data_IF_505526792299
#
_entry.id   IF_505526792299
#
_cell.length_a   1.000
_cell.length_b   1.000
_cell.length_c   1.000
_cell.angle_alpha   90.00
_cell.angle_beta   90.00
_cell.angle_gamma   90.00
#
_symmetry.space_group_name_H-M   'P 1'
#
loop_
_entity.id
_entity.type
_entity.pdbx_description
1 polymer ?
#
# COMPACT_ATOMS: atom_id res chain seq x y z
N UNK A 1 -37.78 -11.66 -4.89
CA UNK A 1 -36.86 -12.58 -4.39
C UNK A 1 -36.17 -12.30 -3.00
N UNK A 2 -36.04 -12.71 -2.49
CA UNK A 2 -35.64 -12.72 -1.12
C UNK A 2 -34.22 -12.61 -0.76
N UNK A 3 -33.65 -11.58 -1.08
CA UNK A 3 -31.46 -12.15 -1.07
C UNK A 3 -31.25 -12.74 0.11
N UNK A 4 -31.33 -14.20 0.67
CA UNK A 4 -30.85 -14.60 1.73
C UNK A 4 -29.54 -14.61 2.22
N UNK A 5 -29.57 -14.14 3.35
CA UNK A 5 -28.47 -13.57 4.21
C UNK A 5 -26.77 -13.77 3.40
N UNK A 6 -26.82 -14.75 2.77
CA UNK A 6 -25.77 -15.09 2.74
C UNK A 6 -25.31 -14.50 1.31
N UNK A 7 -26.40 -13.60 0.55
CA UNK A 7 -25.96 -12.95 -0.69
C UNK A 7 -25.72 -11.56 -0.18
N UNK A 8 -26.07 -11.12 1.01
CA UNK A 8 -25.76 -9.72 1.30
C UNK A 8 -24.50 -10.21 1.96
N UNK A 9 -24.10 -11.27 2.70
CA UNK A 9 -22.29 -11.31 2.92
C UNK A 9 -21.30 -11.83 1.94
N UNK A 10 -21.47 -12.35 0.41
CA UNK A 10 -20.97 -12.41 -0.46
C UNK A 10 -20.62 -11.10 -0.98
N UNK A 11 -21.93 -10.23 -1.38
CA UNK A 11 -21.60 -8.98 -1.77
C UNK A 11 -20.93 -7.98 -1.10
N UNK A 12 -20.88 -7.84 0.58
CA UNK A 12 -19.91 -7.36 1.19
C UNK A 12 -18.49 -7.77 1.23
N UNK A 13 -18.00 -9.24 0.89
CA UNK A 13 -17.05 -10.02 1.28
C UNK A 13 -16.28 -9.36 -0.33
N UNK A 14 -17.32 -9.19 -1.52
CA UNK A 14 -16.92 -9.18 -3.20
C UNK A 14 -16.12 -7.05 -2.96
N UNK A 15 -16.88 -6.65 -2.48
CA UNK A 15 -16.59 -5.10 -2.53
C UNK A 15 -15.49 -4.76 -1.52
N UNK A 16 -15.04 -5.29 0.00
CA UNK A 16 -13.96 -5.55 0.19
C UNK A 16 -12.60 -6.12 -0.49
N UNK A 17 -12.72 -7.03 -1.58
CA UNK A 17 -11.73 -7.45 -2.48
C UNK A 17 -11.35 -6.82 -3.52
N UNK A 18 -12.37 -5.96 -3.98
CA UNK A 18 -12.51 -4.91 -5.11
C UNK A 18 -11.87 -3.64 -4.42
N UNK A 19 -12.17 -2.85 -3.41
CA UNK A 19 -11.69 -2.00 -2.80
C UNK A 19 -9.98 -2.08 -2.68
N UNK A 20 -9.20 -3.84 -2.36
CA UNK A 20 -8.20 -3.65 -1.52
C UNK A 20 -6.98 -3.43 -2.95
N UNK A 21 -7.51 -3.59 -3.75
CA UNK A 21 -6.47 -2.97 -5.02
C UNK A 21 -6.77 -1.78 -5.19
N UNK A 22 -7.47 -0.89 -4.51
CA UNK A 22 -8.11 0.38 -4.82
C UNK A 22 -7.04 1.24 -3.93
N UNK A 23 -6.37 0.29 -3.05
CA UNK A 23 -5.70 1.70 -1.96
C UNK A 23 -4.43 1.55 -2.25
N UNK A 24 -3.94 1.10 -3.55
CA UNK A 24 -2.34 1.08 -3.93
C UNK A 24 -2.45 2.40 -4.69
N UNK A 25 -1.49 3.33 -3.82
CA UNK A 25 -1.08 4.18 -4.81
C UNK A 25 -0.38 4.01 -6.25
N UNK A 26 -0.52 4.57 -7.13
CA UNK A 26 0.15 4.48 -8.56
C UNK A 26 1.76 4.56 -8.77
N UNK A 27 2.40 3.96 -9.33
CA UNK A 27 3.31 3.42 -9.43
C UNK A 27 4.66 4.68 -9.54
N UNK A 28 3.95 5.92 -10.85
CA UNK A 28 4.45 7.59 -10.65
C UNK A 28 4.25 7.66 -8.90
N UNK A 29 3.19 7.76 -8.88
CA UNK A 29 3.50 8.51 -7.11
C UNK A 29 4.50 7.25 -5.86
N UNK A 30 4.57 6.66 -6.38
CA UNK A 30 5.27 5.83 -5.59
C UNK A 30 6.77 6.07 -5.92
N UNK A 31 7.15 6.49 -6.76
CA UNK A 31 8.44 6.36 -7.02
C UNK A 31 8.94 7.98 -7.18
N UNK A 32 7.80 8.86 -6.78
CA UNK A 32 7.92 9.89 -6.38
C UNK A 32 8.31 10.33 -4.85
N UNK A 33 7.46 9.16 -4.46
CA UNK A 33 7.64 9.02 -2.74
C UNK A 33 9.22 8.76 -2.38
N UNK A 34 9.80 7.80 -2.96
CA UNK A 34 11.08 6.83 -2.87
C UNK A 34 12.07 8.22 -3.32
N UNK A 35 12.23 8.84 -3.96
CA UNK A 35 13.00 9.80 -4.81
C UNK A 35 12.87 11.23 -3.74
N UNK A 36 11.85 11.52 -3.41
CA UNK A 36 11.95 12.84 -1.99
C UNK A 36 12.62 12.34 -0.88
N UNK A 37 12.17 10.21 -0.33
CA UNK A 37 12.76 10.06 1.20
C UNK A 37 14.48 10.04 0.68
N UNK A 38 14.70 9.75 -0.58
CA UNK A 38 16.29 9.61 -0.78
C UNK A 38 17.11 10.94 -0.53
N UNK A 39 16.25 12.00 -1.37
CA UNK A 39 17.12 13.03 -1.18
C UNK A 39 16.78 13.89 0.38
N UNK A 40 15.84 13.73 1.27
CA UNK A 40 15.72 13.96 2.56
C UNK A 40 17.02 13.18 3.00
N UNK A 41 17.40 11.74 2.95
CA UNK A 41 18.65 11.19 3.78
C UNK A 41 19.84 11.94 3.10
N UNK A 42 20.50 12.05 1.97
CA UNK A 42 21.06 12.66 1.53
C UNK A 42 21.75 14.07 2.11
N UNK A 43 20.48 14.90 2.76
CA UNK A 43 21.27 15.77 3.51
C UNK A 43 21.83 15.71 4.98
N UNK A 44 22.05 14.81 5.66
CA UNK A 44 22.38 14.02 6.82
C UNK A 44 23.37 13.23 6.74
N UNK A 45 23.36 11.99 5.73
CA UNK A 45 24.36 11.50 5.28
C UNK A 45 24.90 11.35 3.88
N UNK A 46 26.16 11.39 4.22
CA UNK A 46 27.14 11.58 2.78
C UNK A 46 27.21 9.95 1.67
N UNK A 47 25.89 10.32 0.98
CA UNK A 47 25.67 9.45 0.21
C UNK A 47 25.28 9.12 -1.52
N UNK A 48 25.49 8.47 -2.32
CA UNK A 48 25.25 9.17 -3.71
C UNK A 48 23.88 8.54 -3.50
N UNK A 49 22.78 9.60 -4.66
CA UNK A 49 21.12 9.05 -4.58
C UNK A 49 21.38 7.56 -5.40
N UNK A 50 22.06 7.46 -6.16
CA UNK A 50 21.95 5.75 -6.46
C UNK A 50 22.24 4.91 -5.96
N UNK A 51 23.21 4.57 -5.01
CA UNK A 51 23.40 3.85 -3.74
C UNK A 51 22.61 4.16 -2.66
N UNK A 52 21.39 4.22 -2.72
CA UNK A 52 20.06 4.49 -1.71
C UNK A 52 18.97 3.31 -2.46
N UNK A 53 18.94 2.77 -1.74
CA UNK A 53 17.19 1.63 -2.06
C UNK A 53 16.13 1.48 -1.03
N UNK A 54 14.74 1.94 -1.92
CA UNK A 54 14.29 2.22 -0.80
C UNK A 54 12.86 1.34 -1.07
N UNK A 55 12.87 0.15 -0.34
CA UNK A 55 11.77 -0.97 0.13
C UNK A 55 10.57 -0.87 0.60
N UNK A 56 9.11 -0.18 -0.02
CA UNK A 56 7.58 -0.38 0.14
C UNK A 56 7.42 -1.83 0.90
N UNK A 57 7.06 -2.03 2.29
CA UNK A 57 6.77 -3.22 2.76
C UNK A 57 5.46 -3.64 3.18
N UNK A 58 4.62 -4.02 2.96
CA UNK A 58 3.35 -4.27 3.89
C UNK A 58 3.74 -5.25 4.95
N UNK A 59 3.53 -4.87 6.35
CA UNK A 59 3.35 -5.77 7.24
C UNK A 59 1.96 -6.08 7.31
N UNK A 60 1.77 -7.51 7.24
CA UNK A 60 -0.06 -7.65 7.53
C UNK A 60 0.08 -7.49 9.03
N UNK A 61 -0.34 -6.34 9.63
CA UNK A 61 -0.99 -6.18 11.33
C UNK A 61 -2.06 -6.94 11.18
N UNK A 62 -1.60 -8.26 11.65
CA UNK A 62 -2.94 -9.63 12.20
C UNK A 62 -3.26 -8.38 13.59
N UNK A 63 -4.56 -8.24 13.68
CA UNK A 63 -4.95 -7.46 14.69
C UNK A 63 -4.35 -8.40 15.83
N UNK A 64 -3.82 -8.23 16.84
CA UNK A 64 -3.98 -9.44 18.13
C UNK A 64 -5.46 -9.63 18.91
N UNK A 65 -5.71 -10.90 18.60
CA UNK A 65 -6.94 -11.18 19.05
C UNK A 65 -6.93 -11.43 21.12
#
# INVERSE_FOLDING_TARGET
MFKTHSGNVAKERLKLMMNADHHKLDEATMELIRQEIGCVITKYVVIEPENIEIKVMLKDYKKRE
#
